data_IF_793653603009
#
_entry.id   IF_793653603009
#
_cell.length_a   1.000
_cell.length_b   1.000
_cell.length_c   1.000
_cell.angle_alpha   90.00
_cell.angle_beta   90.00
_cell.angle_gamma   90.00
#
_symmetry.space_group_name_H-M   'P 1'
#
loop_
_entity.id
_entity.type
_entity.pdbx_description
1 polymer ?
#
# COMPACT_ATOMS: atom_id res chain seq x y z
N UNK A 1 -30.25 -7.12 -0.03
CA UNK A 1 -29.98 -8.34 -0.17
C UNK A 1 -28.70 -7.95 -1.34
N UNK A 2 -27.28 -8.59 -1.00
CA UNK A 2 -26.71 -8.12 -1.91
C UNK A 2 -26.11 -9.25 -3.04
N UNK A 3 -26.65 -9.45 -4.36
CA UNK A 3 -27.08 -9.57 -5.12
C UNK A 3 -24.94 -10.59 -5.82
N UNK A 4 -24.57 -11.35 -5.48
CA UNK A 4 -23.29 -12.29 -5.80
C UNK A 4 -23.45 -12.31 -6.88
N UNK A 5 -22.71 -11.24 -8.03
CA UNK A 5 -22.49 -11.09 -9.27
C UNK A 5 -21.32 -12.58 -9.57
N UNK A 6 -21.53 -13.18 -10.74
CA UNK A 6 -20.39 -14.40 -10.99
C UNK A 6 -19.49 -13.95 -11.57
N UNK A 7 -18.19 -14.94 -11.20
CA UNK A 7 -16.76 -15.23 -11.78
C UNK A 7 -15.92 -13.99 -11.05
N UNK A 8 -15.40 -14.50 -10.46
CA UNK A 8 -14.45 -13.93 -9.48
C UNK A 8 -12.83 -13.76 -9.90
N UNK A 9 -12.79 -13.09 -11.21
CA UNK A 9 -11.71 -12.49 -11.74
C UNK A 9 -11.79 -10.90 -11.93
N UNK A 10 -11.41 -10.23 -10.82
CA UNK A 10 -11.08 -8.99 -10.75
C UNK A 10 -10.57 -8.34 -12.00
N UNK A 11 -10.76 -7.55 -12.86
CA UNK A 11 -10.61 -7.06 -13.82
C UNK A 11 -8.87 -6.13 -14.01
N UNK A 12 -8.39 -6.46 -14.93
CA UNK A 12 -6.57 -5.84 -15.43
C UNK A 12 -7.15 -4.57 -14.99
N UNK A 13 -5.41 -4.39 -14.82
CA UNK A 13 -4.99 -2.72 -14.97
C UNK A 13 -5.26 -2.59 -16.05
N UNK A 14 -5.14 -3.00 -17.13
CA UNK A 14 -5.53 -2.54 -18.94
C UNK A 14 -6.39 -1.82 -19.42
N UNK A 15 -7.54 -2.71 -18.33
CA UNK A 15 -8.92 -2.14 -18.82
C UNK A 15 -9.05 -1.37 -17.74
N UNK A 16 -8.78 -1.04 -17.26
CA UNK A 16 -8.97 0.22 -16.13
C UNK A 16 -7.81 1.64 -16.28
N UNK A 17 -6.85 1.94 -17.38
CA UNK A 17 -6.19 2.41 -18.11
C UNK A 17 -6.50 2.81 -19.56
N UNK A 18 -7.33 1.47 -19.85
CA UNK A 18 -7.66 1.84 -21.42
C UNK A 18 -8.98 2.78 -21.32
N UNK A 19 -9.72 2.99 -20.99
CA UNK A 19 -10.69 3.84 -20.56
C UNK A 19 -10.40 5.06 -20.28
N UNK A 20 -9.44 5.60 -19.42
CA UNK A 20 -9.37 7.00 -18.89
C UNK A 20 -8.50 8.07 -20.52
N UNK A 21 -7.94 7.56 -21.56
CA UNK A 21 -7.29 8.29 -22.58
C UNK A 21 -8.58 8.34 -23.90
N UNK A 22 -9.63 7.80 -23.89
CA UNK A 22 -10.68 7.62 -24.69
C UNK A 22 -12.18 8.21 -24.30
N UNK A 23 -12.13 9.33 -23.19
CA UNK A 23 -13.44 10.28 -22.99
C UNK A 23 -12.72 11.53 -23.15
N UNK A 24 -13.58 11.56 -24.74
CA UNK A 24 -14.52 13.61 -24.57
C UNK A 24 -15.26 13.69 -23.86
N UNK A 25 -15.53 14.50 -23.50
CA UNK A 25 -16.57 15.23 -21.92
C UNK A 25 -17.56 15.23 -22.33
N UNK A 26 -18.36 14.08 -22.98
CA UNK A 26 -20.30 14.26 -23.23
C UNK A 26 -20.98 13.20 -22.24
N UNK A 27 -19.76 12.23 -21.87
CA UNK A 27 -20.98 10.81 -21.26
C UNK A 27 -20.19 10.25 -20.42
N UNK A 28 -20.36 11.24 -19.39
CA UNK A 28 -19.57 10.30 -18.10
C UNK A 28 -20.82 10.32 -17.35
N UNK A 29 -21.86 9.29 -17.66
CA UNK A 29 -22.93 8.83 -16.69
C UNK A 29 -23.06 7.58 -16.69
N UNK A 30 -22.79 6.55 -17.52
CA UNK A 30 -23.43 5.15 -17.63
C UNK A 30 -22.13 4.31 -17.36
N UNK A 31 -21.06 4.66 -16.58
CA UNK A 31 -20.44 3.54 -15.78
C UNK A 31 -20.32 3.71 -14.94
N UNK A 32 -20.49 2.84 -13.38
CA UNK A 32 -20.42 3.14 -12.41
C UNK A 32 -18.72 3.32 -12.33
N UNK A 33 -18.27 4.62 -11.61
CA UNK A 33 -16.72 4.80 -11.19
C UNK A 33 -16.24 2.93 -10.96
N UNK A 34 -15.20 2.84 -11.52
CA UNK A 34 -14.29 1.57 -11.51
C UNK A 34 -13.47 1.96 -9.86
N UNK A 35 -14.25 1.44 -8.59
CA UNK A 35 -14.05 1.47 -7.26
C UNK A 35 -12.51 0.87 -7.39
N UNK A 36 -11.86 1.81 -7.44
CA UNK A 36 -10.39 1.17 -6.88
C UNK A 36 -10.53 0.48 -5.63
N UNK A 37 -10.73 -0.65 -5.73
CA UNK A 37 -10.70 -2.33 -4.95
C UNK A 37 -9.23 -1.92 -3.73
N UNK A 38 -9.32 -1.06 -2.70
CA UNK A 38 -7.94 -1.31 -1.96
C UNK A 38 -7.78 -2.55 -1.39
N UNK A 39 -6.93 -3.26 -2.25
CA UNK A 39 -6.78 -4.98 -1.61
C UNK A 39 -6.00 -5.06 -0.17
N UNK A 40 -5.65 -4.02 0.53
CA UNK A 40 -4.64 -3.65 1.72
C UNK A 40 -5.54 -3.93 3.06
N UNK A 41 -6.68 -3.77 2.34
CA UNK A 41 -8.14 -3.43 3.65
C UNK A 41 -8.76 -5.04 3.85
N UNK A 42 -8.57 -5.98 2.66
CA UNK A 42 -9.04 -6.76 3.13
C UNK A 42 -7.45 -8.31 3.34
N UNK A 43 -6.52 -7.86 3.61
CA UNK A 43 -5.29 -8.54 3.43
C UNK A 43 -4.94 -8.51 4.84
N UNK A 44 -4.04 -9.05 5.43
CA UNK A 44 -3.67 -9.17 6.81
C UNK A 44 -1.85 -8.30 6.88
N UNK A 45 -2.01 -7.65 7.99
CA UNK A 45 -0.54 -6.44 7.94
C UNK A 45 0.62 -6.97 9.18
N UNK A 46 1.34 -7.05 9.02
CA UNK A 46 2.91 -7.61 10.03
C UNK A 46 3.71 -6.04 10.01
N UNK A 47 4.06 -6.42 10.99
CA UNK A 47 5.70 -5.27 11.16
C UNK A 47 7.08 -5.87 11.83
N UNK A 48 8.09 -5.78 11.52
CA UNK A 48 9.44 -6.32 12.54
C UNK A 48 9.49 -6.00 13.71
N UNK A 49 8.85 -5.27 14.30
CA UNK A 49 8.80 -4.91 15.91
C UNK A 49 8.00 -4.09 16.01
N UNK A 50 7.23 -4.13 17.05
CA UNK A 50 6.04 -2.87 17.98
C UNK A 50 6.82 -2.00 18.59
N UNK A 51 6.74 -0.90 18.63
CA UNK A 51 7.32 0.31 19.51
C UNK A 51 5.94 0.53 20.60
N UNK A 52 6.18 0.14 21.87
CA UNK A 52 5.12 0.11 22.79
C UNK A 52 5.29 1.57 23.75
N UNK A 53 5.87 2.83 23.74
CA UNK A 53 5.49 4.09 23.92
C UNK A 53 4.94 4.94 23.53
N UNK A 54 3.94 4.79 22.88
CA UNK A 54 2.84 5.28 22.20
C UNK A 54 1.40 4.35 22.25
N UNK A 55 0.40 5.04 22.14
CA UNK A 55 -1.29 4.49 21.64
C UNK A 55 -1.06 3.29 21.35
N UNK A 56 -2.05 2.63 21.78
CA UNK A 56 -2.00 1.00 21.67
C UNK A 56 -2.21 0.49 19.76
N UNK A 57 -2.58 1.76 19.30
CA UNK A 57 -2.77 1.72 17.88
C UNK A 57 -1.86 1.42 17.27
N UNK A 58 -0.13 2.11 17.37
CA UNK A 58 1.18 2.11 17.03
C UNK A 58 2.05 0.75 16.93
N UNK A 59 1.90 -0.30 17.84
CA UNK A 59 2.22 -1.87 17.88
C UNK A 59 0.66 -2.23 17.13
N UNK A 60 0.04 -2.08 16.48
CA UNK A 60 -0.96 -3.10 15.89
C UNK A 60 -0.64 -2.67 14.33
N UNK A 61 -0.02 -3.40 13.62
CA UNK A 61 -0.11 -3.68 12.20
C UNK A 61 -0.92 -3.14 11.49
N UNK A 62 -2.10 -4.06 11.90
CA UNK A 62 -3.40 -3.93 10.85
C UNK A 62 -4.07 -2.36 10.78
N UNK A 63 -3.63 -1.32 12.03
CA UNK A 63 -4.10 -0.38 12.06
C UNK A 63 -3.51 1.07 10.95
N UNK A 64 -2.68 0.33 9.98
CA UNK A 64 -2.56 0.83 8.58
C UNK A 64 -2.43 0.35 7.14
N UNK A 65 -3.63 0.05 7.28
CA UNK A 65 -4.02 -1.04 5.73
C UNK A 65 -5.48 -0.85 5.08
N UNK A 66 -5.78 -0.01 5.98
CA UNK A 66 -7.63 0.15 5.23
C UNK A 66 -7.90 1.54 5.38
N UNK A 67 -6.67 2.96 4.58
CA UNK A 67 -7.28 3.69 4.31
C UNK A 67 -7.82 4.42 5.18
N UNK A 68 -7.83 4.83 6.39
CA UNK A 68 -8.07 5.48 7.84
C UNK A 68 -7.07 6.47 7.77
N UNK A 69 -7.86 7.89 8.06
CA UNK A 69 -6.65 9.04 9.05
C UNK A 69 -7.11 9.46 10.11
N UNK A 70 -6.29 8.85 10.91
CA UNK A 70 -6.44 9.54 12.24
C UNK A 70 -5.40 9.11 13.21
N UNK A 71 -5.36 9.75 14.30
CA UNK A 71 -4.12 9.22 15.45
C UNK A 71 -4.47 7.69 15.58
N UNK A 72 -5.66 6.61 15.70
CA UNK A 72 -5.34 5.48 15.83
C UNK A 72 -4.93 4.51 13.83
N UNK A 73 -4.66 5.45 13.13
CA UNK A 73 -4.25 4.77 11.82
C UNK A 73 -2.84 5.16 11.68
N UNK A 74 -1.90 4.71 12.54
CA UNK A 74 -0.59 4.71 12.61
C UNK A 74 0.17 3.61 12.83
N UNK A 75 1.23 2.85 12.28
CA UNK A 75 2.47 2.15 12.87
C UNK A 75 3.53 2.90 13.11
N UNK A 76 4.05 2.27 14.55
CA UNK A 76 5.76 2.83 14.45
C UNK A 76 6.34 1.32 15.22
N UNK A 77 7.54 1.00 14.18
CA UNK A 77 8.38 -0.04 14.78
C UNK A 77 9.63 0.54 15.35
N UNK A 78 10.12 -0.23 16.06
CA UNK A 78 11.66 0.25 16.98
C UNK A 78 12.00 1.04 15.81
N UNK A 79 13.17 1.47 16.32
CA UNK A 79 14.52 2.40 15.49
C UNK A 79 15.39 1.30 15.21
N UNK A 80 15.76 0.89 13.96
CA UNK A 80 16.12 -0.42 13.72
C UNK A 80 17.14 -0.47 12.64
N UNK A 81 18.17 -1.37 11.81
CA UNK A 81 18.78 -1.06 10.51
C UNK A 81 17.64 -1.92 9.68
N UNK A 82 16.73 -2.76 10.03
CA UNK A 82 15.89 -3.37 9.31
C UNK A 82 14.55 -3.84 9.41
N UNK A 83 14.46 -2.56 9.99
CA UNK A 83 12.42 -2.67 10.41
C UNK A 83 11.70 -2.20 8.55
N UNK A 84 10.32 -3.46 9.08
CA UNK A 84 10.01 -3.14 7.89
C UNK A 84 8.12 -3.36 8.54
N UNK A 85 7.11 -2.90 7.59
CA UNK A 85 5.96 -3.34 7.81
C UNK A 85 5.37 -3.87 6.34
N UNK A 86 4.39 -4.70 6.32
CA UNK A 86 3.85 -5.52 5.27
C UNK A 86 2.57 -5.91 5.45
N UNK A 87 2.14 -5.97 4.00
CA UNK A 87 0.44 -6.13 4.23
C UNK A 87 0.78 -7.60 3.11
N UNK A 88 0.03 -8.28 3.85
CA UNK A 88 -0.30 -9.80 2.94
C UNK A 88 -1.70 -10.14 2.14
N UNK A 89 -1.71 -9.73 0.79
CA UNK A 89 -3.16 -9.71 0.05
C UNK A 89 -3.93 -10.86 0.15
N UNK A 90 -5.17 -10.67 -0.20
CA UNK A 90 -5.75 -12.14 0.53
C UNK A 90 -5.37 -13.16 -0.59
N UNK A 91 -5.73 -12.66 -1.90
CA UNK A 91 -5.21 -13.46 -2.49
C UNK A 91 -4.01 -12.93 -3.40
N UNK A 92 -3.21 -13.84 -4.50
CA UNK A 92 -2.08 -12.93 -5.94
C UNK A 92 -2.94 -12.39 -6.38
N UNK A 93 -2.19 -10.82 -6.41
CA UNK A 93 -3.31 -9.93 -7.45
C UNK A 93 -2.11 -9.13 -8.56
N UNK A 94 -2.83 -8.37 -9.26
CA UNK A 94 -2.37 -7.63 -9.71
C UNK A 94 -2.51 -6.34 -9.62
N UNK A 95 -1.45 -5.59 -9.42
CA UNK A 95 -1.72 -3.90 -8.69
C UNK A 95 -1.24 -3.10 -9.47
N UNK A 96 -2.00 -2.25 -9.97
CA UNK A 96 -1.47 -1.03 -10.82
C UNK A 96 -0.96 0.05 -9.78
N UNK A 97 -1.24 0.34 -8.87
CA UNK A 97 -0.55 1.71 -7.81
C UNK A 97 -0.73 1.05 -6.55
N UNK A 98 0.19 1.74 -6.07
CA UNK A 98 0.61 2.16 -4.23
C UNK A 98 0.23 3.18 -4.09
N UNK A 99 -0.45 3.28 -2.76
CA UNK A 99 -0.67 5.17 -2.31
C UNK A 99 -0.24 5.28 -0.53
N UNK A 100 1.09 5.40 -0.34
CA UNK A 100 1.62 5.34 0.88
C UNK A 100 0.98 6.43 1.42
N UNK A 101 0.20 6.87 2.65
CA UNK A 101 0.24 8.31 3.30
C UNK A 101 1.02 7.98 4.93
N UNK A 102 1.99 9.10 4.83
CA UNK A 102 3.05 9.14 5.67
C UNK A 102 2.35 10.49 6.56
N UNK A 103 3.28 10.56 7.66
CA UNK A 103 2.97 11.45 9.00
C UNK A 103 3.98 12.50 8.50
N UNK A 104 2.90 13.43 8.28
CA UNK A 104 3.73 15.05 7.70
C UNK A 104 4.92 15.39 8.96
N UNK A 105 5.24 15.32 10.10
CA UNK A 105 5.58 15.94 11.17
C UNK A 105 7.00 15.09 10.94
N UNK A 106 7.13 14.22 10.30
CA UNK A 106 8.36 12.61 10.52
C UNK A 106 8.33 12.47 8.87
N UNK A 107 7.35 12.80 7.60
CA UNK A 107 7.78 12.11 6.18
C UNK A 107 9.09 12.06 6.03
N UNK A 108 10.04 12.44 6.39
CA UNK A 108 11.74 12.40 6.19
C UNK A 108 12.04 11.11 6.44
N UNK A 109 11.08 10.08 7.65
CA UNK A 109 11.75 9.04 8.17
C UNK A 109 11.88 7.63 6.43
N UNK A 110 11.17 8.21 5.95
CA UNK A 110 10.28 7.31 4.76
C UNK A 110 11.76 7.33 4.08
N UNK A 111 12.08 8.30 3.82
CA UNK A 111 13.73 8.61 2.66
C UNK A 111 14.52 7.41 3.14
N UNK A 112 14.37 6.77 4.00
CA UNK A 112 15.25 5.66 3.94
C UNK A 112 14.94 4.36 3.89
N UNK A 113 13.47 3.93 3.52
CA UNK A 113 12.63 2.94 2.93
C UNK A 113 12.91 2.96 1.60
N UNK A 114 12.35 1.81 1.24
CA UNK A 114 11.74 1.02 -0.21
C UNK A 114 10.36 0.51 0.22
N UNK A 115 9.66 0.77 -0.78
CA UNK A 115 8.58 -0.07 -0.93
C UNK A 115 8.68 -1.25 -1.67
N UNK A 116 8.40 -2.13 -1.60
CA UNK A 116 8.68 -3.53 -2.28
C UNK A 116 7.16 -4.49 -2.81
N UNK A 117 7.18 -5.48 -3.99
CA UNK A 117 6.25 -5.63 -4.42
C UNK A 117 6.52 -7.45 -4.35
N UNK A 118 6.17 -7.93 -3.55
CA UNK A 118 6.66 -9.57 -3.80
C UNK A 118 5.80 -10.51 -4.13
N UNK A 119 6.27 -11.77 -5.04
CA UNK A 119 5.27 -12.84 -4.99
C UNK A 119 4.87 -13.75 -3.75
N UNK A 120 4.24 -14.74 -4.05
CA UNK A 120 3.42 -15.82 -2.73
C UNK A 120 4.88 -16.06 -2.39
N UNK A 121 5.97 -16.84 -3.20
CA UNK A 121 7.18 -17.64 -2.42
C UNK A 121 8.23 -16.22 -1.91
N UNK A 122 7.92 -14.92 -1.80
CA UNK A 122 8.89 -13.84 -1.34
C UNK A 122 9.91 -13.24 -2.23
N UNK A 123 9.85 -13.55 -3.70
CA UNK A 123 10.44 -13.53 -4.70
C UNK A 123 10.03 -11.76 -4.66
N UNK A 124 11.20 -10.99 -4.99
CA UNK A 124 10.90 -9.50 -5.31
C UNK A 124 10.46 -9.19 -7.01
N UNK A 125 9.64 -8.73 -7.03
CA UNK A 125 8.61 -8.41 -8.16
C UNK A 125 9.13 -6.58 -8.91
N UNK A 126 9.08 -6.05 -7.60
CA UNK A 126 9.73 -4.29 -7.74
C UNK A 126 10.21 -3.90 -6.49
N UNK A 127 11.41 -2.85 -6.67
CA UNK A 127 11.55 -1.98 -5.42
C UNK A 127 11.40 -0.86 -5.98
N UNK A 128 10.85 0.53 -5.00
CA UNK A 128 11.22 1.54 -5.41
C UNK A 128 11.22 2.39 -4.17
N UNK A 129 12.51 3.48 -4.41
CA UNK A 129 12.80 3.80 -3.43
C UNK A 129 11.66 5.30 -2.76
N UNK A 130 11.52 5.77 -1.51
CA UNK A 130 11.08 6.99 -1.55
C UNK A 130 11.93 8.02 -1.80
N UNK A 131 11.60 9.22 -2.68
CA UNK A 131 12.25 10.38 -2.98
C UNK A 131 11.54 11.73 -2.53
N UNK A 132 10.18 11.23 -1.79
CA UNK A 132 9.08 12.26 -1.34
C UNK A 132 8.99 12.11 0.20
N UNK A 133 8.89 13.67 0.81
CA UNK A 133 8.49 13.54 2.26
C UNK A 133 7.13 14.52 2.22
N UNK A 134 6.27 14.17 1.51
CA UNK A 134 4.52 14.40 0.98
C UNK A 134 4.38 13.32 1.98
N UNK A 135 3.13 13.99 2.39
CA UNK A 135 1.78 13.31 3.48
C UNK A 135 1.61 11.94 2.43
N UNK A 136 1.55 12.23 1.30
CA UNK A 136 0.87 11.23 0.11
C UNK A 136 2.10 10.69 -0.97
N UNK A 137 2.21 9.57 -0.79
CA UNK A 137 3.12 8.96 -1.96
C UNK A 137 2.39 8.00 -2.93
N UNK A 138 1.92 8.40 -4.03
CA UNK A 138 1.38 7.80 -5.34
C UNK A 138 2.77 7.11 -6.25
N UNK A 139 2.36 5.81 -5.84
CA UNK A 139 3.46 5.06 -6.79
C UNK A 139 2.45 4.44 -8.10
N UNK A 140 2.35 4.96 -9.29
CA UNK A 140 2.00 4.06 -10.52
C UNK A 140 2.59 3.22 -10.99
N UNK A 141 1.76 1.89 -11.39
CA UNK A 141 2.64 0.79 -11.79
C UNK A 141 2.23 0.78 -13.07
N UNK A 142 3.39 0.87 -14.24
CA UNK A 142 3.01 0.77 -15.54
C UNK A 142 4.36 0.12 -16.04
N UNK A 143 4.12 -1.10 -16.93
CA UNK A 143 3.46 -1.66 -16.47
C UNK A 143 2.70 -2.29 -15.41
N UNK A 144 1.41 -2.55 -14.77
CA UNK A 144 0.55 -3.14 -13.80
C UNK A 144 1.81 -4.71 -13.03
N UNK A 145 2.50 -4.65 -12.13
CA UNK A 145 2.75 -5.71 -11.61
C UNK A 145 1.98 -7.07 -11.17
N UNK A 146 2.45 -8.32 -11.80
CA UNK A 146 1.48 -9.39 -10.76
C UNK A 146 2.50 -10.94 -11.00
N UNK A 147 2.67 -11.78 -9.99
CA UNK A 147 1.88 -11.85 -8.83
C UNK A 147 1.82 -11.16 -8.04
N UNK A 148 1.29 -10.10 -7.52
CA UNK A 148 1.90 -9.45 -5.95
C UNK A 148 1.05 -10.09 -5.01
N UNK A 149 1.60 -11.00 -4.24
CA UNK A 149 1.15 -11.40 -3.06
C UNK A 149 1.72 -10.55 -1.59
N UNK A 150 2.35 -9.89 -1.82
CA UNK A 150 3.13 -9.08 -0.70
C UNK A 150 3.29 -7.13 -0.78
N UNK A 151 2.53 -6.30 -0.09
CA UNK A 151 3.26 -4.95 0.14
C UNK A 151 4.24 -4.97 0.76
N UNK A 152 5.39 -4.39 0.87
CA UNK A 152 6.46 -4.24 1.71
C UNK A 152 6.81 -2.76 1.78
N UNK A 153 6.73 -2.12 2.51
CA UNK A 153 7.88 -0.78 3.11
C UNK A 153 8.84 -1.46 4.38
N UNK A 154 10.37 -1.18 3.53
CA UNK A 154 11.67 -2.41 3.92
C UNK A 154 12.66 -0.79 4.45
N UNK A 155 13.38 -0.66 5.66
CA UNK A 155 14.37 0.03 5.77
C UNK A 155 15.44 -0.47 5.42
N UNK A 156 16.23 0.24 4.76
CA UNK A 156 17.92 0.24 4.44
C UNK A 156 18.54 0.14 5.71
N UNK A 157 19.30 -1.09 5.81
CA UNK A 157 20.46 -1.44 6.90
C UNK A 157 21.45 -0.10 6.82
N UNK A 158 21.76 0.66 5.82
CA UNK A 158 22.66 1.72 5.88
C UNK A 158 22.05 3.18 6.33
N UNK A 159 21.03 3.29 6.53
CA UNK A 159 20.20 4.22 7.29
C UNK A 159 19.35 3.62 8.10
N UNK A 160 19.32 3.20 9.73
CA UNK A 160 18.46 3.23 10.52
C UNK A 160 17.63 4.03 10.80
N UNK A 161 16.41 4.32 10.73
CA UNK A 161 14.88 4.90 11.19
C UNK A 161 14.31 4.21 11.83
N UNK A 162 13.24 4.52 12.13
CA UNK A 162 11.97 3.88 12.96
C UNK A 162 11.28 3.80 11.56
N UNK A 163 9.95 3.55 11.22
CA UNK A 163 8.98 3.72 10.31
C UNK A 163 7.87 4.01 10.95
N UNK A 164 7.37 5.21 10.42
CA UNK A 164 6.29 5.75 10.89
C UNK A 164 5.59 5.60 9.34
N UNK A 165 4.34 5.41 9.61
CA UNK A 165 3.09 5.49 8.41
C UNK A 165 1.66 5.19 8.94
N UNK A 166 1.27 6.15 8.42
CA UNK A 166 -0.63 6.13 8.82
C UNK A 166 -0.98 4.92 7.55
N UNK A 167 -0.79 4.56 6.66
CA UNK A 167 -1.46 3.76 5.41
C UNK A 167 -0.23 3.71 4.44
N UNK A 168 -1.05 2.18 3.66
CA UNK A 168 -0.54 1.65 2.88
C UNK A 168 -2.11 1.31 2.16
#
# INVERSE_FOLDING_TARGET
>A
PPIASNDGVLPSCSTLYGQAVALSTADARSWPPVRAMNLARAGSASMSSAYSGGPASWSDAASANDHSIGPSSMVHTNCGPTEWWRVELPTDAEVCQVVISNRHEYGFRLLAFELQLLASDGALLLAKPFRSTANHSLFALDPPVRPVRHVQLRGSARQPQCLHVHEV
#
